data_IF_138495285606
#
_entry.id   IF_138495285606
#
_cell.length_a   1.000
_cell.length_b   1.000
_cell.length_c   1.000
_cell.angle_alpha   90.00
_cell.angle_beta   90.00
_cell.angle_gamma   90.00
#
_symmetry.space_group_name_H-M   'P 1'
#
loop_
_entity.id
_entity.type
_entity.pdbx_description
1 polymer ?
#
# COMPACT_ATOMS: atom_id res chain seq x y z
N UNK A 1 -57.17 -41.52 -9.43
CA UNK A 1 -57.44 -39.97 -8.80
C UNK A 1 -55.94 -40.14 -8.15
N UNK A 2 -54.57 -39.69 -8.98
CA UNK A 2 -53.68 -39.82 -8.27
C UNK A 2 -52.22 -38.70 -8.56
N UNK A 3 -52.71 -37.65 -9.16
CA UNK A 3 -52.00 -36.67 -10.05
C UNK A 3 -50.94 -35.25 -9.18
N UNK A 4 -51.82 -35.57 -7.95
CA UNK A 4 -51.99 -33.69 -6.99
C UNK A 4 -50.56 -34.01 -6.14
N UNK A 5 -50.33 -35.40 -5.75
CA UNK A 5 -49.24 -34.94 -5.02
C UNK A 5 -47.63 -35.68 -4.80
N UNK A 6 -47.68 -35.67 -6.38
CA UNK A 6 -45.98 -35.71 -6.97
C UNK A 6 -45.94 -34.49 -7.48
N UNK A 7 -46.75 -33.36 -7.98
CA UNK A 7 -46.26 -32.16 -8.27
C UNK A 7 -45.67 -31.46 -7.21
N UNK A 8 -46.20 -31.71 -5.63
CA UNK A 8 -46.53 -31.00 -4.58
C UNK A 8 -44.67 -31.68 -4.04
N UNK A 9 -44.56 -32.40 -4.50
CA UNK A 9 -43.34 -33.43 -3.79
C UNK A 9 -41.73 -33.02 -4.62
N UNK A 10 -42.35 -32.53 -5.96
CA UNK A 10 -41.01 -31.69 -6.74
C UNK A 10 -40.87 -30.58 -6.43
N UNK A 11 -41.83 -29.82 -6.32
CA UNK A 11 -41.73 -28.09 -5.72
C UNK A 11 -41.05 -28.06 -4.38
N UNK A 12 -41.46 -29.08 -3.43
CA UNK A 12 -40.82 -28.67 -2.22
C UNK A 12 -39.35 -29.06 -2.23
N UNK A 13 -38.74 -29.90 -3.24
CA UNK A 13 -37.60 -30.44 -3.27
C UNK A 13 -36.77 -29.27 -4.03
N UNK A 14 -37.22 -28.81 -5.14
CA UNK A 14 -36.94 -27.83 -5.68
C UNK A 14 -36.12 -26.02 -5.19
N UNK A 15 -37.32 -25.69 -4.27
CA UNK A 15 -37.32 -25.09 -3.12
C UNK A 15 -36.42 -25.06 -2.39
N UNK A 16 -36.56 -26.36 -1.78
CA UNK A 16 -35.32 -26.84 -0.76
C UNK A 16 -34.14 -26.63 -1.39
N UNK A 17 -33.18 -27.22 -2.53
CA UNK A 17 -32.69 -27.38 -3.13
C UNK A 17 -32.04 -25.33 -3.78
N UNK A 18 -33.00 -24.86 -4.06
CA UNK A 18 -32.58 -23.40 -4.03
C UNK A 18 -32.19 -22.38 -3.03
N UNK A 19 -32.93 -22.88 -2.06
CA UNK A 19 -32.73 -22.16 -0.74
C UNK A 19 -31.29 -22.74 -0.01
N UNK A 20 -31.03 -24.25 -0.32
CA UNK A 20 -29.39 -24.55 0.34
C UNK A 20 -28.55 -23.91 -0.90
N UNK A 21 -28.89 -23.90 -1.84
CA UNK A 21 -27.68 -23.23 -2.91
C UNK A 21 -27.80 -21.66 -2.84
N UNK A 22 -28.62 -20.72 -2.32
CA UNK A 22 -28.69 -19.56 -2.22
C UNK A 22 -27.28 -19.52 -0.75
N UNK A 23 -27.95 -20.31 0.29
CA UNK A 23 -27.23 -19.90 1.48
C UNK A 23 -26.01 -20.40 1.62
N UNK A 24 -25.50 -21.19 0.93
CA UNK A 24 -23.76 -21.74 0.49
C UNK A 24 -23.08 -20.85 -0.01
N UNK A 25 -23.57 -19.71 -1.09
CA UNK A 25 -22.96 -18.81 -2.00
C UNK A 25 -23.14 -17.33 -1.00
N UNK A 26 -23.69 -17.10 -0.48
CA UNK A 26 -23.58 -16.13 0.85
C UNK A 26 -22.96 -16.51 1.79
N UNK A 27 -22.23 -17.65 2.70
CA UNK A 27 -21.35 -17.65 3.39
C UNK A 27 -19.79 -17.65 3.03
N UNK A 28 -19.58 -18.01 1.69
CA UNK A 28 -18.13 -17.58 1.18
C UNK A 28 -18.14 -16.03 0.33
N UNK A 29 -19.21 -15.30 0.79
CA UNK A 29 -18.78 -13.91 0.63
C UNK A 29 -18.08 -13.39 1.69
N UNK A 30 -18.03 -13.93 2.91
CA UNK A 30 -17.27 -13.57 4.06
C UNK A 30 -15.98 -13.68 4.57
N UNK A 31 -15.63 -15.29 4.14
CA UNK A 31 -13.92 -15.54 4.02
C UNK A 31 -13.60 -15.15 3.76
N UNK A 32 -13.75 -14.19 2.78
CA UNK A 32 -12.01 -14.20 1.66
C UNK A 32 -12.37 -12.38 1.06
N UNK A 33 -12.18 -11.58 2.33
CA UNK A 33 -12.02 -10.47 2.12
C UNK A 33 -10.41 -9.98 2.70
N UNK A 34 -9.85 -10.08 1.25
CA UNK A 34 -8.10 -10.09 1.58
C UNK A 34 -7.98 -8.92 2.17
N UNK A 35 -7.55 -8.85 3.82
CA UNK A 35 -7.34 -7.91 4.38
C UNK A 35 -6.57 -6.76 3.83
N UNK A 36 -7.41 -5.55 3.73
CA UNK A 36 -6.89 -4.56 2.61
C UNK A 36 -5.28 -4.04 3.17
N UNK A 37 -4.34 -3.18 2.78
CA UNK A 37 -3.44 -2.89 2.98
C UNK A 37 -3.10 -2.32 4.59
N UNK A 38 -2.12 -2.84 5.28
CA UNK A 38 -2.27 -2.48 6.60
C UNK A 38 -1.72 -0.70 6.89
N UNK A 39 -2.14 0.10 6.03
CA UNK A 39 -2.18 1.50 5.88
C UNK A 39 -1.52 2.08 7.43
N UNK A 40 -0.44 2.95 7.49
CA UNK A 40 0.51 3.56 8.21
C UNK A 40 0.61 4.89 7.93
N UNK A 41 0.05 5.58 8.67
CA UNK A 41 0.46 7.38 9.33
C UNK A 41 1.74 7.69 8.90
N UNK A 42 2.30 8.76 7.90
CA UNK A 42 3.30 9.00 8.25
C UNK A 42 3.67 10.19 8.59
N UNK A 43 5.11 10.46 9.65
CA UNK A 43 5.04 11.42 10.52
C UNK A 43 5.42 12.62 9.37
N UNK A 44 5.76 13.88 10.27
CA UNK A 44 6.26 14.62 9.49
C UNK A 44 7.76 14.58 9.11
N UNK A 45 8.18 14.54 10.16
CA UNK A 45 9.79 13.85 9.95
C UNK A 45 10.50 13.81 8.84
N UNK A 46 9.44 12.33 8.35
CA UNK A 46 9.50 11.90 7.31
C UNK A 46 9.37 12.66 5.93
N UNK A 47 8.24 13.15 5.97
CA UNK A 47 7.91 14.15 4.66
C UNK A 47 8.49 15.38 4.88
N UNK A 48 9.18 15.84 6.05
CA UNK A 48 10.16 17.09 5.66
C UNK A 48 11.84 16.51 5.35
N UNK A 49 12.27 15.56 5.80
CA UNK A 49 13.08 14.74 5.09
C UNK A 49 13.10 14.65 3.79
N UNK A 50 12.43 14.24 2.93
CA UNK A 50 11.95 13.55 1.90
C UNK A 50 12.40 15.04 0.87
N UNK A 51 11.21 15.86 1.36
CA UNK A 51 11.15 17.62 1.08
C UNK A 51 12.57 18.23 1.12
N UNK A 52 13.06 18.05 2.03
CA UNK A 52 14.80 18.65 2.03
C UNK A 52 15.71 18.54 0.87
N UNK A 53 15.07 17.18 0.85
CA UNK A 53 16.27 16.76 -0.67
C UNK A 53 15.59 17.40 -1.88
N UNK A 54 14.49 18.64 -2.12
CA UNK A 54 14.27 18.78 -3.03
C UNK A 54 15.41 19.50 -4.71
N UNK A 55 15.08 18.92 -5.36
CA UNK A 55 16.05 19.44 -6.71
C UNK A 55 15.02 20.65 -7.19
N UNK A 56 15.71 21.91 -7.48
CA UNK A 56 15.32 22.71 -7.70
C UNK A 56 13.28 22.78 -7.87
N UNK A 57 13.01 22.53 -6.97
CA UNK A 57 11.43 22.34 -6.60
C UNK A 57 11.08 22.61 -5.24
N UNK A 58 10.26 23.18 -5.08
CA UNK A 58 9.79 23.50 -3.51
C UNK A 58 8.79 22.36 -3.43
N UNK A 59 8.72 21.62 -2.41
CA UNK A 59 7.84 20.42 -1.96
C UNK A 59 6.98 20.89 -0.80
N UNK A 60 6.14 20.83 -0.71
CA UNK A 60 5.00 21.18 0.61
C UNK A 60 4.17 20.20 0.57
N UNK A 61 4.67 19.12 1.25
CA UNK A 61 3.56 17.88 1.89
C UNK A 61 2.57 18.20 2.03
N UNK A 62 1.13 17.48 1.68
CA UNK A 62 -0.24 17.72 1.84
C UNK A 62 -0.72 16.24 2.74
N UNK A 63 -0.22 15.12 1.99
CA UNK A 63 -0.99 13.71 2.90
C UNK A 63 0.32 12.84 2.03
N UNK A 64 0.48 11.72 3.35
CA UNK A 64 1.60 10.57 2.60
C UNK A 64 0.93 9.44 3.58
N UNK A 65 1.18 8.41 2.62
CA UNK A 65 0.73 6.74 3.80
C UNK A 65 1.97 6.20 3.13
N UNK A 66 1.69 5.07 4.09
CA UNK A 66 2.80 3.68 4.04
C UNK A 66 2.06 2.92 4.42
N UNK A 67 2.62 1.93 3.31
CA UNK A 67 2.58 0.29 3.46
C UNK A 67 4.17 -0.40 3.59
N UNK A 68 3.76 -1.34 4.59
CA UNK A 68 4.97 -2.23 4.23
C UNK A 68 5.25 -3.19 3.59
N UNK A 69 6.32 -3.28 2.88
CA UNK A 69 7.27 -3.57 1.64
C UNK A 69 8.31 -4.38 1.94
N UNK A 70 7.91 -5.60 1.86
CA UNK A 70 9.44 -7.04 2.25
C UNK A 70 9.92 -6.92 0.46
N UNK A 71 9.54 -6.61 -0.75
CA UNK A 71 10.09 -6.77 -1.86
C UNK A 71 11.21 -5.53 -1.76
N UNK A 72 11.00 -4.58 -1.44
CA UNK A 72 12.11 -3.10 -0.75
C UNK A 72 13.07 -4.03 -0.35
N UNK A 73 13.04 -5.02 0.97
CA UNK A 73 13.87 -5.42 1.48
C UNK A 73 15.10 -6.32 0.49
N UNK A 74 14.46 -6.72 -0.66
CA UNK A 74 15.90 -7.70 -1.27
C UNK A 74 16.77 -6.34 -2.27
N UNK A 75 16.11 -5.07 -2.36
CA UNK A 75 16.64 -4.32 -2.85
C UNK A 75 17.02 -2.85 -2.36
N UNK A 76 17.15 -2.73 -1.22
CA UNK A 76 17.99 -1.85 -0.01
C UNK A 76 18.79 -2.65 0.97
N UNK A 77 18.31 -4.10 0.86
CA UNK A 77 19.54 -4.95 1.78
C UNK A 77 20.73 -4.65 2.42
N UNK A 78 20.68 -4.12 3.83
CA UNK A 78 21.69 -3.49 4.43
C UNK A 78 21.38 -4.54 6.06
N UNK A 79 22.69 -4.81 6.55
CA UNK A 79 22.37 -5.96 7.55
C UNK A 79 21.95 -5.47 8.95
N UNK A 80 21.68 -4.11 8.66
CA UNK A 80 21.16 -3.56 10.13
C UNK A 80 19.88 -3.06 9.91
N UNK A 81 19.01 -2.94 8.82
CA UNK A 81 17.86 -2.68 8.73
C UNK A 81 17.05 -4.06 8.80
N UNK A 82 15.64 -3.73 9.61
CA UNK A 82 14.59 -4.81 10.35
C UNK A 82 13.17 -4.38 9.37
N UNK A 83 12.83 -2.74 9.26
CA UNK A 83 11.64 -2.41 8.69
C UNK A 83 11.54 -2.26 7.04
N UNK A 84 11.01 -2.46 5.87
CA UNK A 84 10.52 -1.59 5.04
C UNK A 84 9.46 -1.18 4.42
N UNK A 85 9.18 -0.12 3.88
CA UNK A 85 8.10 0.71 4.08
C UNK A 85 7.76 1.47 2.19
N UNK A 86 7.14 1.39 1.96
CA UNK A 86 6.63 2.58 0.41
C UNK A 86 5.82 3.53 1.05
N UNK A 87 6.67 4.30 0.82
CA UNK A 87 5.61 6.05 1.40
C UNK A 87 5.19 6.66 0.36
N UNK A 88 3.90 6.64 -0.28
CA UNK A 88 4.05 7.66 -0.99
C UNK A 88 3.15 9.07 -0.67
N UNK A 89 3.14 10.15 -1.04
CA UNK A 89 3.16 11.40 -0.51
C UNK A 89 2.43 12.19 -2.06
N UNK A 90 1.80 12.62 -1.83
CA UNK A 90 0.87 13.67 -2.20
C UNK A 90 1.71 15.22 -1.83
N UNK A 91 1.52 16.17 -2.84
CA UNK A 91 2.62 17.29 -2.03
C UNK A 91 2.27 18.47 -3.09
N UNK A 92 2.64 19.71 -2.68
CA UNK A 92 2.55 20.78 -3.84
C UNK A 92 3.70 21.00 -4.36
N UNK A 93 4.05 21.30 -5.41
CA UNK A 93 5.29 22.12 -6.24
C UNK A 93 5.36 23.22 -6.36
N UNK A 94 6.41 24.14 -6.67
CA UNK A 94 6.55 25.19 -6.84
C UNK A 94 5.13 26.15 -7.13
N UNK A 95 4.51 25.19 -8.36
CA UNK A 95 3.89 26.14 -9.05
C UNK A 95 2.33 26.36 -8.57
N UNK A 96 2.03 25.39 -7.35
CA UNK A 96 1.28 25.31 -6.80
C UNK A 96 0.17 24.04 -7.35
N UNK A 97 0.87 23.03 -8.29
CA UNK A 97 0.32 22.26 -8.84
C UNK A 97 0.21 20.95 -7.71
N UNK A 98 -0.26 20.25 -7.69
CA UNK A 98 0.10 18.64 -6.53
C UNK A 98 0.36 17.73 -7.83
N UNK A 99 0.72 17.14 -7.18
CA UNK A 99 1.82 16.07 -7.46
C UNK A 99 1.97 14.91 -6.45
N UNK A 100 1.46 13.59 -7.24
CA UNK A 100 2.37 12.29 -6.10
C UNK A 100 3.36 11.67 -6.38
N UNK A 101 4.04 11.14 -5.46
CA UNK A 101 5.11 10.49 -6.06
C UNK A 101 5.30 9.24 -4.95
N UNK A 102 6.44 8.65 -5.14
CA UNK A 102 6.49 7.15 -4.25
C UNK A 102 8.04 7.05 -3.54
N UNK A 103 8.52 6.43 -2.73
CA UNK A 103 9.55 6.74 -2.32
C UNK A 103 9.90 5.24 -1.05
N UNK A 104 11.01 4.49 -1.06
CA UNK A 104 11.17 3.55 -0.61
C UNK A 104 11.92 3.89 0.68
N UNK A 105 11.07 3.20 2.11
CA UNK A 105 12.26 3.89 3.55
C UNK A 105 12.40 2.61 3.93
N UNK A 106 13.76 2.88 4.46
CA UNK A 106 14.41 1.84 5.31
C UNK A 106 14.55 2.05 7.26
N UNK A 107 14.20 1.59 7.96
CA UNK A 107 14.39 1.74 9.56
C UNK A 107 14.84 0.89 10.02
N UNK A 108 15.31 0.94 11.08
CA UNK A 108 16.43 0.38 11.98
C UNK A 108 15.56 -0.86 12.81
N UNK A 109 14.18 -0.82 12.96
CA UNK A 109 13.16 -1.93 13.58
C UNK A 109 12.14 -1.57 13.02
N UNK A 110 11.40 -3.18 13.00
CA UNK A 110 10.19 -2.82 12.08
C UNK A 110 9.24 -2.18 13.10
N UNK A 111 8.25 -1.05 12.28
CA UNK A 111 7.72 -0.50 13.46
C UNK A 111 6.22 -0.83 13.80
N UNK A 112 6.36 -1.41 14.88
CA UNK A 112 4.95 -2.16 16.11
C UNK A 112 3.64 -0.69 15.64
N UNK A 113 3.50 0.36 15.54
CA UNK A 113 2.98 1.19 15.83
C UNK A 113 2.86 1.81 14.33
N UNK A 114 1.25 2.65 14.28
CA UNK A 114 0.82 2.60 12.79
C UNK A 114 1.20 3.86 12.56
N UNK A 115 2.16 4.87 12.73
CA UNK A 115 3.05 5.56 12.58
C UNK A 115 4.19 5.51 11.92
N UNK A 116 4.53 5.60 10.69
CA UNK A 116 6.22 5.96 10.36
C UNK A 116 6.45 7.12 11.04
N UNK A 117 7.63 6.70 11.76
CA UNK A 117 8.46 7.45 12.66
C UNK A 117 10.04 7.35 11.71
N UNK A 118 10.76 8.18 11.29
CA UNK A 118 12.46 8.36 11.16
C UNK A 118 13.18 7.99 11.76
N UNK A 119 12.98 6.62 12.49
CA UNK A 119 14.18 5.56 13.13
C UNK A 119 15.05 5.20 12.32
N UNK A 120 15.93 5.70 11.93
CA UNK A 120 16.74 5.40 10.05
C UNK A 120 18.09 4.35 11.46
N UNK A 121 18.08 3.54 9.73
CA UNK A 121 19.25 2.53 10.69
C UNK A 121 20.34 3.20 10.93
N UNK A 122 20.65 3.98 10.01
CA UNK A 122 22.16 4.91 10.01
C UNK A 122 21.22 6.30 9.66
N UNK A 123 22.53 7.23 10.36
CA UNK A 123 22.53 8.85 9.58
C UNK A 123 23.37 8.52 8.39
N UNK A 124 24.33 7.88 7.87
CA UNK A 124 25.09 7.58 7.23
C UNK A 124 25.02 6.51 6.17
N UNK A 125 23.94 5.85 6.39
CA UNK A 125 23.37 5.12 4.87
C UNK A 125 21.93 5.61 4.44
N UNK A 126 21.70 5.86 3.28
CA UNK A 126 20.85 6.58 2.65
C UNK A 126 19.41 5.92 3.16
N UNK A 127 18.65 5.90 3.78
CA UNK A 127 17.56 5.58 4.23
C UNK A 127 15.89 5.84 3.78
N UNK A 128 16.24 6.23 2.62
CA UNK A 128 15.39 6.86 2.11
C UNK A 128 15.99 6.76 0.10
N UNK A 129 15.22 6.26 -0.98
CA UNK A 129 15.11 6.44 -2.19
C UNK A 129 14.11 6.78 -2.95
N UNK A 130 14.37 6.65 -4.31
CA UNK A 130 13.35 7.46 -4.86
C UNK A 130 13.09 5.93 -5.87
N UNK A 131 11.55 5.73 -5.79
CA UNK A 131 10.77 4.43 -6.66
C UNK A 131 10.02 4.72 -7.85
N UNK A 132 9.88 5.75 -8.41
CA UNK A 132 9.13 6.09 -9.06
C UNK A 132 10.10 7.69 -10.30
N UNK A 133 9.24 7.77 -11.15
CA UNK A 133 9.94 9.20 -12.00
C UNK A 133 9.78 10.68 -11.74
N UNK A 134 8.46 10.72 -10.84
CA UNK A 134 8.67 11.87 -9.29
C UNK A 134 9.40 12.14 -8.65
N UNK A 135 9.76 10.93 -7.93
CA UNK A 135 10.44 11.24 -7.34
C UNK A 135 11.83 11.35 -7.22
N UNK A 136 12.39 10.69 -8.62
CA UNK A 136 13.60 10.87 -9.10
C UNK A 136 13.71 12.18 -9.71
N UNK A 137 12.98 12.77 -10.65
CA UNK A 137 12.76 14.39 -10.75
C UNK A 137 12.87 15.38 -9.72
N UNK A 138 12.00 15.02 -8.64
CA UNK A 138 11.68 15.99 -7.68
C UNK A 138 12.63 16.17 -6.40
N UNK A 139 13.26 14.92 -6.62
CA UNK A 139 14.22 14.85 -5.09
C UNK A 139 15.27 13.95 -5.14
N UNK A 140 16.59 14.56 -4.55
CA UNK A 140 18.02 13.94 -4.69
C UNK A 140 18.34 12.68 -3.89
N UNK A 141 17.99 11.57 -4.16
CA UNK A 141 18.47 10.09 -3.58
C UNK A 141 18.84 8.99 -4.69
N UNK A 142 19.43 8.39 -4.16
CA UNK A 142 19.99 7.38 -5.05
C UNK A 142 18.89 6.50 -5.49
N UNK A 143 19.10 5.99 -6.83
CA UNK A 143 18.14 4.89 -7.39
C UNK A 143 18.11 3.68 -7.25
N UNK A 144 17.47 2.40 -6.99
CA UNK A 144 17.99 1.28 -6.25
C UNK A 144 16.82 0.39 -7.00
N UNK A 145 15.43 0.97 -7.13
CA UNK A 145 14.69 0.35 -8.24
C UNK A 145 15.08 1.28 -9.74
N UNK A 146 15.73 0.14 -10.75
CA UNK A 146 15.78 0.21 -12.13
C UNK A 146 13.38 0.27 -12.29
N UNK A 147 12.99 1.32 -12.08
CA UNK A 147 11.50 1.08 -12.68
C UNK A 147 10.94 -0.02 -13.63
N UNK A 148 12.07 -0.73 -14.63
CA UNK A 148 11.43 -2.15 -14.97
C UNK A 148 11.50 -3.26 -14.27
N UNK A 149 12.23 -3.20 -12.92
CA UNK A 149 11.69 -4.02 -11.83
C UNK A 149 10.70 -3.28 -11.19
N UNK A 150 9.20 -2.97 -11.83
CA UNK A 150 8.93 -2.49 -10.80
C UNK A 150 8.51 -2.29 -10.06
N UNK A 151 7.96 -1.94 -9.33
CA UNK A 151 7.40 -1.72 -7.56
C UNK A 151 6.54 -2.61 -8.29
N UNK A 152 6.10 -4.23 -7.09
CA UNK A 152 4.74 -4.63 -7.18
C UNK A 152 3.19 -4.06 -7.54
N UNK A 153 2.22 -4.28 -7.95
CA UNK A 153 1.63 -3.85 -8.94
C UNK A 153 0.51 -3.53 -7.57
N UNK A 154 0.63 -4.29 -6.43
CA UNK A 154 -0.07 -5.21 -5.49
C UNK A 154 0.16 -3.95 -4.21
N UNK A 155 1.65 -3.75 -4.21
CA UNK A 155 2.18 -2.74 -2.90
C UNK A 155 2.27 -1.13 -3.97
N UNK A 156 1.62 -1.06 -5.00
CA UNK A 156 1.37 0.10 -6.03
C UNK A 156 -0.38 0.56 -5.61
N UNK A 157 -1.17 -0.28 -5.91
CA UNK A 157 -2.74 -0.79 -5.39
C UNK A 157 -2.59 -0.44 -4.14
N UNK A 158 -2.06 -0.95 -3.06
CA UNK A 158 -2.01 -0.53 -1.55
C UNK A 158 -1.95 0.57 -1.15
N UNK A 159 -0.84 1.13 -1.07
CA UNK A 159 -0.53 2.26 -1.20
C UNK A 159 -1.25 3.75 -1.61
N UNK A 160 -2.00 3.52 -2.77
CA UNK A 160 -2.40 4.34 -3.47
C UNK A 160 -3.96 4.20 -2.55
N UNK A 161 -4.70 3.17 -2.10
CA UNK A 161 -5.82 2.89 -1.63
C UNK A 161 -5.74 3.71 0.30
N UNK A 162 -4.09 3.75 0.54
CA UNK A 162 -3.78 3.97 1.67
C UNK A 162 -3.78 5.38 1.58
N UNK A 163 -3.60 6.30 0.38
CA UNK A 163 -3.94 7.59 0.06
C UNK A 163 -4.88 8.39 0.21
N UNK A 164 -6.16 7.76 -0.35
CA UNK A 164 -7.52 7.92 -0.31
C UNK A 164 -8.30 7.99 0.62
N UNK A 165 -7.85 7.57 1.45
CA UNK A 165 -8.88 7.33 2.63
C UNK A 165 -8.45 8.73 4.00
#
# INVERSE_FOLDING_TARGET
MSRKNSRIEIMVLLLVVVVSGAFLVMLFQEVGKPRGPECKEVSSQVTDRIASRSQGVTIVPVSASAVRSPWIENHLSDAGASGYYVVAMTFLDSDGATQSAVWGVRTAAPLEVTELEVRLASPDSEAIVSLDETAHRVTDWPDYARIEDALDQWTLDDVGQCLDR
#
